data_IF_691855168523
#
_entry.id   IF_691855168523
#
_cell.length_a   1.000
_cell.length_b   1.000
_cell.length_c   1.000
_cell.angle_alpha   90.00
_cell.angle_beta   90.00
_cell.angle_gamma   90.00
#
_symmetry.space_group_name_H-M   'P 1'
#
loop_
_entity.id
_entity.type
_entity.pdbx_description
1 polymer ?
#
# COMPACT_ATOMS: atom_id res chain seq x y z
N UNK A 1 10.10 -3.23 14.04
CA UNK A 1 9.15 -4.36 14.22
C UNK A 1 7.91 -4.89 13.68
N UNK A 2 7.53 -4.25 12.73
CA UNK A 2 6.46 -4.60 11.99
C UNK A 2 6.58 -4.89 10.66
N UNK A 3 6.01 -6.40 10.39
CA UNK A 3 6.42 -6.96 8.93
C UNK A 3 6.22 -6.30 8.00
N UNK A 4 6.59 -6.29 6.97
CA UNK A 4 6.35 -5.44 5.42
C UNK A 4 6.56 -7.00 4.61
N UNK A 5 6.08 -6.54 3.61
CA UNK A 5 5.54 -6.87 2.21
C UNK A 5 6.34 -5.78 0.98
N UNK A 6 7.37 -6.30 0.32
CA UNK A 6 7.99 -6.08 -0.54
C UNK A 6 7.64 -6.34 -1.97
N UNK A 7 7.13 -5.95 -3.11
CA UNK A 7 6.29 -6.50 -4.89
C UNK A 7 7.49 -5.40 -4.94
N UNK A 8 7.73 -6.41 -6.16
CA UNK A 8 8.97 -6.20 -6.91
C UNK A 8 8.55 -6.35 -8.11
N UNK A 9 8.95 -5.56 -9.38
CA UNK A 9 9.41 -5.12 -10.81
C UNK A 9 9.79 -4.58 -11.23
N UNK A 10 10.76 -5.04 -12.17
CA UNK A 10 11.50 -4.85 -13.07
C UNK A 10 11.41 -4.23 -14.45
N UNK A 11 11.57 -2.71 -14.89
CA UNK A 11 11.18 -1.91 -16.21
C UNK A 11 12.20 -2.43 -17.07
N UNK A 12 13.38 -2.98 -16.81
CA UNK A 12 14.64 -3.12 -17.88
C UNK A 12 15.34 -4.69 -17.52
N UNK A 13 15.88 -4.68 -16.96
CA UNK A 13 17.09 -5.74 -16.82
C UNK A 13 16.69 -6.84 -15.35
N UNK A 14 16.77 -7.71 -15.39
CA UNK A 14 17.42 -8.34 -13.74
C UNK A 14 18.23 -7.43 -13.07
N UNK A 15 17.81 -7.73 -11.77
CA UNK A 15 18.15 -6.64 -10.42
C UNK A 15 18.12 -7.32 -9.66
N UNK A 16 18.41 -7.14 -8.24
CA UNK A 16 18.61 -8.11 -6.90
C UNK A 16 18.30 -7.02 -5.72
N UNK A 17 17.40 -7.39 -5.51
CA UNK A 17 17.44 -5.82 -3.73
C UNK A 17 18.26 -6.94 -2.58
N UNK A 18 18.95 -6.27 -2.46
CA UNK A 18 20.23 -7.28 -1.14
C UNK A 18 20.20 -5.66 -0.28
N UNK A 19 19.75 -6.28 1.14
CA UNK A 19 20.69 -5.78 2.38
C UNK A 19 21.16 -6.61 2.95
N UNK A 20 22.88 -6.57 3.39
CA UNK A 20 23.21 -7.66 3.66
C UNK A 20 23.16 -7.91 5.13
N UNK A 21 22.96 -6.79 5.93
CA UNK A 21 22.53 -7.20 7.14
C UNK A 21 21.51 -7.92 7.34
N UNK A 22 20.36 -7.58 6.72
CA UNK A 22 19.14 -8.35 6.99
C UNK A 22 19.17 -10.22 6.21
N UNK A 23 20.22 -10.21 5.67
CA UNK A 23 20.76 -11.53 5.40
C UNK A 23 19.62 -12.37 4.04
N UNK A 24 19.27 -11.04 4.04
CA UNK A 24 17.84 -11.54 2.40
C UNK A 24 18.40 -10.81 0.94
N UNK A 25 18.28 -11.14 0.11
CA UNK A 25 18.05 -10.79 -1.64
C UNK A 25 16.99 -10.98 -2.10
N UNK A 26 16.36 -10.38 -2.92
CA UNK A 26 15.37 -11.14 -3.54
C UNK A 26 15.40 -10.22 -5.16
N UNK A 27 15.87 -11.11 -6.27
CA UNK A 27 15.90 -11.06 -7.91
C UNK A 27 14.50 -10.25 -8.18
N UNK A 28 15.05 -9.47 -9.16
CA UNK A 28 13.62 -8.53 -9.32
C UNK A 28 13.48 -8.77 -10.92
N UNK A 29 12.81 -9.32 -11.23
CA UNK A 29 13.16 -9.84 -13.09
C UNK A 29 11.91 -9.37 -13.47
N UNK A 30 12.32 -9.11 -14.94
CA UNK A 30 11.84 -8.01 -15.71
C UNK A 30 9.88 -9.19 -16.34
N UNK A 31 9.03 -8.68 -16.14
CA UNK A 31 7.75 -9.66 -16.34
C UNK A 31 7.16 -10.49 -15.53
N UNK A 32 8.27 -10.81 -13.98
CA UNK A 32 7.71 -11.74 -13.35
C UNK A 32 7.61 -10.48 -12.22
N UNK A 33 6.42 -10.56 -10.90
CA UNK A 33 5.94 -10.00 -9.95
C UNK A 33 7.07 -10.87 -8.49
N UNK A 34 7.79 -10.40 -8.46
CA UNK A 34 8.62 -10.94 -6.93
C UNK A 34 8.07 -10.59 -5.80
N UNK A 35 8.43 -11.07 -4.78
CA UNK A 35 7.78 -10.44 -3.36
C UNK A 35 9.06 -11.07 -2.17
N UNK A 36 8.85 -9.87 -1.22
CA UNK A 36 10.21 -10.32 -0.10
C UNK A 36 9.37 -9.79 1.13
N UNK A 37 9.17 -10.92 2.18
CA UNK A 37 8.78 -10.29 3.61
C UNK A 37 9.53 -9.77 4.54
N UNK A 38 10.06 -9.29 5.19
CA UNK A 38 10.70 -9.07 6.27
C UNK A 38 10.30 -7.97 7.36
N UNK A 39 10.49 -8.42 8.19
CA UNK A 39 10.08 -7.86 10.05
C UNK A 39 11.95 -7.66 10.18
N UNK A 40 12.04 -6.04 10.25
CA UNK A 40 13.13 -5.25 10.57
C UNK A 40 12.84 -5.52 12.30
N UNK A 41 13.87 -5.57 13.07
CA UNK A 41 13.85 -5.69 14.98
C UNK A 41 14.80 -4.50 14.91
N UNK A 42 15.50 -3.91 14.37
CA UNK A 42 16.84 -3.33 14.80
C UNK A 42 16.85 -1.91 14.12
N UNK A 43 16.34 -0.64 14.47
CA UNK A 43 16.57 0.97 13.75
C UNK A 43 18.16 0.72 13.38
N UNK A 44 17.91 1.82 12.22
CA UNK A 44 19.13 1.95 11.94
C UNK A 44 18.91 2.49 10.12
N UNK A 45 20.17 2.92 9.56
CA UNK A 45 20.01 3.03 7.84
C UNK A 45 20.98 2.04 7.19
N UNK A 46 20.36 1.54 6.41
CA UNK A 46 21.24 -0.08 5.77
C UNK A 46 21.21 0.50 4.18
N UNK A 47 22.21 0.01 3.56
CA UNK A 47 22.46 0.07 2.41
C UNK A 47 22.27 -1.14 1.49
N UNK A 48 21.10 -0.69 0.73
CA UNK A 48 20.61 -1.37 -0.31
C UNK A 48 21.63 -1.55 -1.64
N UNK A 49 21.61 -2.75 -1.82
CA UNK A 49 22.76 -3.08 -2.98
C UNK A 49 21.90 -3.52 -4.46
N UNK A 50 22.47 -3.73 -5.48
CA UNK A 50 21.76 -4.52 -6.88
C UNK A 50 23.12 -5.62 -6.59
N UNK A 51 22.58 -6.67 -6.43
CA UNK A 51 23.42 -7.65 -6.09
C UNK A 51 23.29 -8.94 -7.90
N UNK A 52 22.53 -8.60 -8.88
CA UNK A 52 22.91 -8.74 -9.93
C UNK A 52 23.49 -8.04 -11.27
N UNK A 53 24.35 -8.58 -11.96
CA UNK A 53 24.85 -7.75 -12.91
C UNK A 53 23.82 -6.98 -13.98
N UNK A 54 23.81 -5.80 -13.57
CA UNK A 54 22.59 -4.96 -14.32
C UNK A 54 23.07 -3.97 -15.45
N UNK A 55 24.32 -3.66 -15.41
CA UNK A 55 25.15 -2.76 -16.67
C UNK A 55 26.61 -2.15 -16.44
N UNK A 56 26.68 -1.33 -16.70
CA UNK A 56 27.65 -0.31 -16.80
C UNK A 56 28.00 0.70 -15.18
N UNK A 57 26.82 0.96 -14.65
CA UNK A 57 26.66 0.76 -13.59
C UNK A 57 26.16 0.65 -12.02
N UNK A 58 26.82 -0.89 -12.26
CA UNK A 58 26.12 -2.20 -11.26
C UNK A 58 26.41 -1.68 -10.27
N UNK A 59 27.86 -1.29 -10.17
CA UNK A 59 28.79 -1.65 -8.96
C UNK A 59 27.98 0.18 -7.74
N UNK A 60 27.60 0.91 -8.81
CA UNK A 60 27.03 1.97 -7.71
C UNK A 60 25.02 2.42 -7.66
N UNK A 61 24.49 0.98 -8.28
CA UNK A 61 23.09 0.81 -7.91
C UNK A 61 22.50 0.73 -6.67
N UNK A 62 22.96 1.50 -6.02
CA UNK A 62 22.51 2.00 -4.42
C UNK A 62 21.32 3.24 -4.16
N UNK A 63 20.67 2.19 -3.58
CA UNK A 63 19.44 2.95 -2.10
C UNK A 63 20.04 2.69 -0.88
N UNK A 64 18.94 3.39 -0.06
CA UNK A 64 19.01 3.12 1.79
C UNK A 64 17.49 2.81 1.68
N UNK A 65 17.35 2.02 2.86
CA UNK A 65 16.12 1.24 3.72
C UNK A 65 16.40 2.21 5.35
N UNK A 66 15.81 2.70 5.75
CA UNK A 66 16.28 3.49 7.10
C UNK A 66 14.64 2.44 7.73
N UNK A 67 15.03 1.77 8.78
CA UNK A 67 14.25 0.97 9.76
C UNK A 67 14.49 2.40 10.82
N UNK A 68 13.00 2.38 11.55
CA UNK A 68 12.42 3.62 12.35
C UNK A 68 11.90 2.95 13.35
N UNK A 69 11.86 3.61 14.58
CA UNK A 69 11.15 2.94 15.71
C UNK A 69 9.43 3.33 15.47
N UNK A 70 8.61 2.60 15.89
CA UNK A 70 6.88 2.84 14.73
C UNK A 70 6.35 4.27 15.75
N UNK A 71 6.95 5.03 16.49
CA UNK A 71 6.27 6.10 16.74
C UNK A 71 7.35 7.16 16.14
N UNK A 72 8.20 7.10 15.64
CA UNK A 72 8.90 8.16 14.95
C UNK A 72 8.79 7.59 12.66
N UNK A 73 8.05 6.97 12.82
CA UNK A 73 7.98 5.87 11.22
C UNK A 73 6.49 6.91 11.33
N UNK A 74 5.55 6.92 12.48
CA UNK A 74 3.98 7.73 12.16
C UNK A 74 4.32 9.06 12.18
N UNK A 75 5.70 9.60 12.72
CA UNK A 75 5.64 11.07 13.07
C UNK A 75 6.29 11.29 11.10
N UNK A 76 6.83 10.52 10.92
CA UNK A 76 7.33 11.26 9.50
C UNK A 76 6.72 11.15 8.34
N UNK A 77 5.67 9.67 8.41
CA UNK A 77 4.47 9.58 7.91
C UNK A 77 3.89 10.94 7.68
N UNK A 78 3.12 11.18 8.78
CA UNK A 78 2.57 12.63 8.81
C UNK A 78 3.29 13.72 8.61
N UNK A 79 4.34 14.02 8.88
CA UNK A 79 5.67 15.60 7.68
C UNK A 79 5.42 15.14 6.91
N UNK A 80 5.44 13.72 5.85
CA UNK A 80 5.54 13.83 4.52
C UNK A 80 3.94 13.77 3.81
N UNK A 81 3.36 13.94 4.75
CA UNK A 81 1.45 13.95 4.28
C UNK A 81 1.53 15.27 4.22
N UNK A 82 1.62 16.23 5.64
CA UNK A 82 1.75 17.65 5.41
C UNK A 82 2.60 18.50 4.84
N UNK A 83 3.44 18.21 3.86
CA UNK A 83 4.12 18.83 2.78
C UNK A 83 3.03 19.69 2.08
N UNK A 84 2.26 20.84 2.67
CA UNK A 84 1.53 21.53 2.04
C UNK A 84 0.99 21.96 -0.14
N UNK A 85 1.64 21.46 0.00
CA UNK A 85 1.33 21.39 -1.36
C UNK A 85 0.18 20.36 -2.39
N UNK A 86 0.59 19.75 -1.26
CA UNK A 86 -0.78 17.93 -2.02
C UNK A 86 -2.04 18.73 -1.62
N UNK A 87 -2.92 18.12 -2.54
CA UNK A 87 -4.95 18.46 -2.48
C UNK A 87 -4.77 16.80 -1.30
N UNK A 88 -5.99 16.63 -1.24
CA UNK A 88 -6.57 15.96 -0.11
C UNK A 88 -6.59 14.29 -1.22
N UNK A 89 -6.80 14.12 -2.42
CA UNK A 89 -6.88 13.06 -3.26
C UNK A 89 -4.93 12.74 -2.95
N UNK A 90 -4.32 13.31 -3.58
CA UNK A 90 -2.66 13.65 -3.74
C UNK A 90 -2.03 12.88 -2.44
N UNK A 91 -2.61 13.72 -1.35
CA UNK A 91 -2.32 12.68 0.48
C UNK A 91 -2.88 11.50 0.40
N UNK A 92 -4.00 11.28 0.28
CA UNK A 92 -4.65 10.21 0.30
C UNK A 92 -4.30 9.15 -0.73
N UNK A 93 -3.47 8.72 -1.62
CA UNK A 93 -2.57 8.44 -2.70
C UNK A 93 -1.44 7.77 -1.55
N UNK A 94 -0.98 8.98 -0.90
CA UNK A 94 0.16 8.32 -0.21
C UNK A 94 0.29 7.29 1.08
N UNK A 95 -1.03 8.51 1.45
CA UNK A 95 -1.39 7.54 2.53
C UNK A 95 -2.06 5.63 2.27
N UNK A 96 -2.68 5.43 1.42
CA UNK A 96 -2.91 4.70 1.01
C UNK A 96 -1.81 3.87 0.41
N UNK A 97 -0.71 4.22 -0.25
CA UNK A 97 0.56 3.44 -0.07
C UNK A 97 1.43 2.85 1.40
N UNK A 98 1.55 4.36 2.27
CA UNK A 98 1.70 4.04 3.59
C UNK A 98 1.45 2.94 4.29
N UNK A 99 0.05 2.82 4.34
CA UNK A 99 -0.93 1.99 5.13
C UNK A 99 -0.91 1.12 4.61
N UNK A 100 -0.29 0.72 3.59
CA UNK A 100 -0.27 -1.08 2.52
C UNK A 100 -1.92 -1.42 2.14
N UNK A 101 -2.79 -0.13 1.64
CA UNK A 101 -4.15 -0.44 1.07
C UNK A 101 -3.75 -1.31 0.27
N UNK A 102 -2.71 -0.22 -0.77
CA UNK A 102 -2.55 -0.80 -2.31
C UNK A 102 -2.09 -2.36 -2.31
N UNK A 103 -1.34 -2.83 -1.57
CA UNK A 103 -1.03 -4.24 -1.46
C UNK A 103 -2.54 -5.27 -1.59
N UNK A 104 -3.93 -5.03 -1.27
CA UNK A 104 -4.90 -5.39 -1.73
C UNK A 104 -5.73 -4.94 -2.32
N UNK A 105 -5.48 -3.60 -2.50
CA UNK A 105 -6.76 -2.77 -3.79
C UNK A 105 -6.25 -2.39 -4.78
N UNK A 106 -6.32 -2.50 -5.69
CA UNK A 106 -6.09 -2.03 -7.20
C UNK A 106 -6.95 -1.01 -7.53
N UNK A 107 -5.87 -0.12 -8.41
CA UNK A 107 -6.52 0.99 -8.97
C UNK A 107 -6.54 1.29 -10.40
N UNK A 108 -6.61 -0.24 -11.15
CA UNK A 108 -6.36 -0.14 -12.55
C UNK A 108 -7.32 -1.45 -13.10
N UNK A 109 -8.31 -1.45 -12.02
CA UNK A 109 -9.92 -2.37 -12.62
C UNK A 109 -9.56 -4.20 -11.81
N UNK A 110 -7.96 -4.34 -11.88
CA UNK A 110 -7.85 -5.61 -11.50
C UNK A 110 -8.08 -6.38 -10.41
N UNK A 111 -8.71 -7.84 -10.20
CA UNK A 111 -9.47 -8.09 -9.03
C UNK A 111 -7.80 -8.28 -8.20
N UNK A 112 -7.53 -8.04 -6.55
CA UNK A 112 -6.75 -8.45 -5.94
C UNK A 112 -7.75 -9.06 -4.56
N UNK A 113 -7.11 -9.25 -3.09
CA UNK A 113 -7.43 -9.47 -2.62
C UNK A 113 -8.59 -8.68 -1.92
N UNK A 114 -8.71 -7.46 -2.04
CA UNK A 114 -9.93 -6.41 -2.02
C UNK A 114 -10.43 -6.09 -3.05
N UNK A 115 -10.92 -5.14 -3.38
CA UNK A 115 -12.17 -4.39 -4.57
C UNK A 115 -10.80 -3.19 -5.28
N UNK A 116 -10.73 -3.67 -6.61
CA UNK A 116 -10.59 -2.61 -7.32
C UNK A 116 -11.13 -0.67 -7.59
N UNK A 117 -10.43 0.29 -6.83
CA UNK A 117 -10.99 1.43 -6.66
C UNK A 117 -10.98 2.26 -8.22
N UNK A 118 -10.95 1.61 -9.27
CA UNK A 118 -11.10 2.21 -9.98
C UNK A 118 -12.38 2.52 -10.51
N UNK A 119 -12.53 3.70 -10.87
CA UNK A 119 -14.58 4.39 -10.99
C UNK A 119 -15.39 3.30 -9.52
N UNK A 120 -14.88 2.88 -8.10
CA UNK A 120 -15.57 2.46 -7.43
C UNK A 120 -16.97 3.27 -6.92
N UNK A 121 -16.00 4.75 -6.53
CA UNK A 121 -16.95 5.82 -5.97
C UNK A 121 -18.12 5.67 -7.27
N UNK A 122 -19.55 5.94 -6.13
CA UNK A 122 -21.03 5.99 -7.32
C UNK A 122 -21.44 5.00 -7.96
N UNK A 123 -20.36 3.83 -8.08
CA UNK A 123 -21.09 2.55 -8.59
C UNK A 123 -22.00 1.61 -7.73
N UNK A 124 -22.61 0.44 -8.34
CA UNK A 124 -23.32 -0.09 -7.33
C UNK A 124 -22.83 -1.12 -7.49
N UNK A 125 -22.77 -1.62 -5.95
CA UNK A 125 -22.16 -3.27 -5.48
C UNK A 125 -23.25 -4.33 -5.16
N UNK A 126 -23.04 -5.44 -5.23
CA UNK A 126 -24.03 -6.33 -4.79
C UNK A 126 -23.18 -6.70 -3.38
N UNK A 127 -24.02 -7.16 -2.39
CA UNK A 127 -23.55 -7.62 -1.39
C UNK A 127 -23.43 -9.20 -0.80
N UNK A 128 -22.85 -9.85 -0.26
CA UNK A 128 -22.74 -11.46 0.21
C UNK A 128 -24.10 -12.05 -0.04
N UNK A 129 -25.28 -10.54 1.02
CA UNK A 129 -26.76 -11.63 1.31
C UNK A 129 -27.47 -11.10 -0.12
N UNK A 130 -26.81 -10.62 -1.13
CA UNK A 130 -27.95 -10.45 -2.02
C UNK A 130 -28.35 -8.85 -2.10
N UNK A 131 -28.13 -8.06 -1.24
CA UNK A 131 -28.61 -6.54 -1.29
C UNK A 131 -27.66 -5.71 -2.49
N UNK A 132 -28.35 -4.88 -2.68
CA UNK A 132 -27.75 -3.77 -3.26
C UNK A 132 -26.81 -2.42 -2.82
N UNK A 133 -26.04 -1.94 -2.90
CA UNK A 133 -25.49 -0.73 -1.87
C UNK A 133 -24.69 0.43 -2.93
N UNK A 134 -25.21 1.60 -2.89
CA UNK A 134 -24.59 2.48 -3.70
C UNK A 134 -23.31 2.54 -3.02
N UNK A 135 -21.87 2.66 -3.66
CA UNK A 135 -20.54 2.76 -3.00
C UNK A 135 -20.57 4.74 -3.03
N UNK A 136 -21.10 5.03 -1.58
CA UNK A 136 -20.96 6.38 -1.61
C UNK A 136 -19.61 6.77 -0.31
N UNK A 137 -19.83 7.71 -0.04
CA UNK A 137 -19.03 8.20 1.33
C UNK A 137 -19.06 7.60 2.34
N UNK A 138 -20.30 7.33 3.09
CA UNK A 138 -20.99 6.91 4.19
C UNK A 138 -20.42 5.35 3.62
N UNK A 139 -20.37 4.52 2.77
CA UNK A 139 -20.05 3.06 2.67
C UNK A 139 -18.65 3.19 2.12
N UNK A 140 -17.99 3.99 1.85
CA UNK A 140 -16.26 3.59 2.30
C UNK A 140 -15.87 4.10 3.38
N UNK A 141 -16.43 5.23 4.36
CA UNK A 141 -15.88 5.53 5.53
C UNK A 141 -16.40 4.11 6.27
N UNK A 142 -17.23 3.43 6.40
CA UNK A 142 -17.99 2.40 6.86
C UNK A 142 -17.25 1.08 6.78
N UNK A 143 -16.36 0.84 5.88
CA UNK A 143 -15.82 -0.19 4.93
C UNK A 143 -14.20 -0.13 5.63
N UNK A 144 -13.50 1.46 6.21
CA UNK A 144 -12.53 1.30 6.22
C UNK A 144 -12.58 1.10 7.75
N UNK A 145 -14.21 1.52 8.57
CA UNK A 145 -13.66 1.52 10.00
C UNK A 145 -14.32 0.06 10.74
N UNK A 146 -15.28 -0.75 9.98
CA UNK A 146 -15.37 -1.73 10.04
C UNK A 146 -15.93 -2.70 8.96
N UNK A 147 -15.05 -3.43 7.98
CA UNK A 147 -14.54 -3.63 6.94
C UNK A 147 -15.90 -5.28 6.48
N UNK A 148 -16.21 -5.40 7.91
CA UNK A 148 -17.16 -7.16 7.62
C UNK A 148 -18.64 -6.41 8.27
N UNK A 149 -18.52 -5.56 7.63
CA UNK A 149 -20.33 -5.03 8.09
C UNK A 149 -21.19 -5.11 6.84
N UNK A 150 -20.38 -4.57 5.30
CA UNK A 150 -21.00 -4.91 4.08
C UNK A 150 -20.06 -5.61 3.13
N UNK A 151 -20.03 -6.58 2.90
CA UNK A 151 -18.87 -7.76 2.18
C UNK A 151 -19.60 -7.91 0.70
N UNK A 152 -18.57 -7.32 -0.21
CA UNK A 152 -19.04 -7.11 -1.88
C UNK A 152 -19.41 -8.54 -1.67
N UNK A 153 -20.27 -9.24 -2.66
CA UNK A 153 -19.95 -10.50 -3.61
C UNK A 153 -19.07 -10.85 -4.14
N UNK A 154 -17.97 -12.21 -3.62
CA UNK A 154 -16.90 -12.60 -4.07
C UNK A 154 -15.79 -11.99 -3.05
N UNK A 155 -15.58 -11.37 -2.55
CA UNK A 155 -14.78 -10.99 -1.46
C UNK A 155 -14.82 -11.75 -0.09
N UNK A 156 -13.96 -11.69 0.45
CA UNK A 156 -14.23 -12.82 2.12
C UNK A 156 -14.37 -11.77 3.18
N UNK A 157 -14.94 -12.11 4.34
CA UNK A 157 -14.48 -11.12 5.69
C UNK A 157 -13.02 -11.11 6.59
N UNK A 158 -12.89 -10.55 7.19
CA UNK A 158 -11.62 -11.13 8.23
C UNK A 158 -10.47 -11.02 7.16
N UNK A 159 -10.26 -9.98 6.04
CA UNK A 159 -9.16 -10.01 5.11
C UNK A 159 -9.01 -8.70 5.36
N UNK A 160 -9.74 -7.86 5.52
CA UNK A 160 -9.09 -6.14 5.64
C UNK A 160 -8.76 -6.06 6.89
N UNK A 161 -7.73 -5.27 7.33
CA UNK A 161 -7.63 -5.18 8.83
C UNK A 161 -8.08 -4.15 9.41
N UNK A 162 -9.00 -4.44 10.95
CA UNK A 162 -9.90 -3.60 11.42
C UNK A 162 -9.33 -2.46 12.24
N UNK A 163 -7.77 -2.14 12.21
CA UNK A 163 -7.00 -1.35 12.81
C UNK A 163 -7.19 0.56 12.69
N UNK A 164 -8.12 0.15 11.52
CA UNK A 164 -7.59 1.78 10.55
C UNK A 164 -8.23 2.92 11.23
N UNK A 165 -9.48 2.81 12.14
CA UNK A 165 -10.58 3.50 12.99
C UNK A 165 -8.97 3.53 14.29
N UNK A 166 -8.49 3.23 14.76
CA UNK A 166 -7.42 3.50 15.91
C UNK A 166 -6.29 4.06 15.26
N UNK A 167 -5.73 3.65 14.01
CA UNK A 167 -4.61 4.34 13.89
C UNK A 167 -4.28 5.35 12.72
N UNK A 168 -5.73 5.87 12.06
CA UNK A 168 -5.83 7.10 11.05
C UNK A 168 -6.67 7.83 11.87
N UNK A 169 -6.13 8.93 11.20
CA UNK A 169 -7.02 10.53 11.91
C UNK A 169 -8.46 10.81 11.65
N UNK A 170 -9.83 11.20 11.40
CA UNK A 170 -10.77 11.35 10.64
C UNK A 170 -10.28 12.01 9.20
N UNK A 171 -9.27 13.05 9.58
CA UNK A 171 -8.59 14.14 7.92
C UNK A 171 -8.10 12.99 6.89
N UNK A 172 -7.39 11.87 7.75
CA UNK A 172 -6.33 10.61 7.15
C UNK A 172 -7.71 9.77 5.86
N UNK A 173 -8.51 9.59 7.03
CA UNK A 173 -9.52 8.74 6.45
C UNK A 173 -10.19 9.39 5.29
N UNK A 174 -10.60 10.39 5.00
CA UNK A 174 -11.07 11.46 4.24
C UNK A 174 -10.31 11.82 3.13
N UNK A 175 -9.03 11.73 3.10
CA UNK A 175 -8.23 12.02 2.74
C UNK A 175 -7.96 10.87 1.23
N UNK A 176 -8.07 9.84 2.30
CA UNK A 176 -8.17 8.88 1.51
C UNK A 176 -9.44 8.45 0.70
N UNK A 177 -10.43 8.46 1.29
CA UNK A 177 -11.85 8.75 0.36
C UNK A 177 -11.87 9.59 -0.65
N UNK A 178 -11.19 10.82 -0.57
CA UNK A 178 -11.02 11.77 -1.31
C UNK A 178 -9.76 11.06 -2.70
N UNK A 179 -8.84 10.07 -2.67
CA UNK A 179 -8.65 9.32 -3.30
C UNK A 179 -8.92 8.54 -3.84
N UNK A 180 -9.89 7.52 -3.63
CA UNK A 180 -10.50 6.64 -3.92
C UNK A 180 -11.82 7.45 -4.87
N UNK A 181 -12.22 8.23 -4.78
CA UNK A 181 -13.12 9.53 -5.52
C UNK A 181 -12.50 10.02 -6.51
N UNK A 182 -11.40 10.39 -6.38
CA UNK A 182 -10.75 10.63 -7.36
C UNK A 182 -10.21 9.61 -8.77
N UNK A 183 -10.25 8.53 -8.36
CA UNK A 183 -9.99 7.78 -9.41
C UNK A 183 -11.41 6.84 -10.59
N UNK A 184 -11.73 7.81 -11.06
CA UNK A 184 -12.97 7.94 -11.81
C UNK A 184 -12.59 7.18 -13.18
N UNK A 185 -13.25 6.60 -14.05
CA UNK A 185 -13.11 6.18 -15.27
C UNK A 185 -12.09 6.97 -16.43
#
# INVERSE_FOLDING_TARGET
GRQVLFVFESTDVIHSFWVPEFRLKQDVVPGITTTLRLKPTLPGSYKVRCAELCGLNHAYMLAEVTVMEQAEFDAWVASEIDSGALGPADRGAKLAGLNGCAACHSTDGTRSVGPSWRGLFGSEEILEDGSVVLVDEAYLLESILDPNLQVVEGYRPDLMPKVYGDTLSQEEIQDLIAYIRSLEN
#
